data_IF_056533466116
#
_entry.id   IF_056533466116
#
_cell.length_a   1.000
_cell.length_b   1.000
_cell.length_c   1.000
_cell.angle_alpha   90.00
_cell.angle_beta   90.00
_cell.angle_gamma   90.00
#
_symmetry.space_group_name_H-M   'P 1'
#
loop_
_entity.id
_entity.type
_entity.pdbx_description
1 polymer ?
#
# COMPACT_ATOMS: atom_id res chain seq x y z
N UNK A 1 -17.30 3.59 18.17
CA UNK A 1 -18.27 3.90 17.17
C UNK A 1 -16.79 4.16 15.64
N UNK A 2 -16.89 3.27 14.77
CA UNK A 2 -15.55 3.79 13.35
C UNK A 2 -16.68 4.42 12.85
N UNK A 3 -16.53 5.98 12.51
CA UNK A 3 -17.03 6.08 11.18
C UNK A 3 -16.25 6.24 9.57
N UNK A 4 -16.63 5.85 8.68
CA UNK A 4 -16.27 5.79 7.34
C UNK A 4 -17.09 7.03 6.51
N UNK A 5 -16.01 7.98 5.79
CA UNK A 5 -16.75 8.48 4.49
C UNK A 5 -15.86 8.25 3.36
N UNK A 6 -16.91 8.41 2.37
CA UNK A 6 -16.57 7.92 0.79
C UNK A 6 -16.49 9.73 0.56
N UNK A 7 -15.48 10.16 -0.26
CA UNK A 7 -14.76 11.32 -0.98
C UNK A 7 -14.34 11.35 -2.13
N UNK A 8 -14.98 11.76 -3.24
CA UNK A 8 -14.31 11.89 -4.17
C UNK A 8 -13.41 12.85 -4.43
N UNK A 9 -12.07 12.67 -4.62
CA UNK A 9 -10.69 13.04 -4.90
C UNK A 9 -10.51 13.57 -6.24
N UNK A 10 -10.04 14.92 -6.61
CA UNK A 10 -9.90 15.30 -7.67
C UNK A 10 -8.32 15.63 -8.31
N UNK A 11 -7.39 14.82 -8.10
CA UNK A 11 -5.86 14.98 -8.29
C UNK A 11 -5.54 15.89 -9.50
N UNK A 12 -4.67 16.47 -9.07
CA UNK A 12 -3.75 16.94 -10.04
C UNK A 12 -3.08 16.14 -11.00
N UNK A 13 -2.47 16.82 -12.13
CA UNK A 13 -1.74 15.81 -12.89
C UNK A 13 -0.92 15.09 -12.19
N UNK A 14 0.05 15.29 -11.54
CA UNK A 14 0.99 15.42 -10.71
C UNK A 14 0.99 14.27 -9.64
N UNK A 15 -0.30 14.65 -8.69
CA UNK A 15 -1.13 13.80 -7.86
C UNK A 15 -1.16 12.60 -8.12
N UNK A 16 -2.01 12.34 -9.84
CA UNK A 16 -2.24 11.69 -10.12
C UNK A 16 -1.04 10.36 -10.81
N UNK A 17 -0.16 10.76 -11.13
CA UNK A 17 1.78 10.56 -11.21
C UNK A 17 1.65 9.86 -9.95
N UNK A 18 1.66 10.87 -8.90
CA UNK A 18 2.27 10.02 -7.70
C UNK A 18 1.60 9.03 -7.39
N UNK A 19 -0.09 9.01 -7.41
CA UNK A 19 -0.78 7.76 -6.59
C UNK A 19 -0.57 6.65 -7.63
N UNK A 20 -0.07 6.69 -9.42
CA UNK A 20 0.06 5.65 -9.83
C UNK A 20 1.40 5.35 -9.72
N UNK A 21 2.42 5.78 -9.06
CA UNK A 21 3.27 5.33 -8.90
C UNK A 21 3.52 4.62 -7.91
N UNK A 22 2.94 5.00 -6.16
CA UNK A 22 2.79 4.41 -5.30
C UNK A 22 1.93 2.99 -5.07
N UNK A 23 1.07 3.02 -6.19
CA UNK A 23 0.44 2.07 -6.47
C UNK A 23 1.04 0.78 -6.98
N UNK A 24 1.82 1.63 -8.11
CA UNK A 24 2.98 0.37 -8.71
C UNK A 24 3.10 -0.33 -7.48
N UNK A 25 4.20 0.73 -6.83
CA UNK A 25 5.09 0.01 -5.76
C UNK A 25 4.83 -0.26 -4.96
N UNK A 26 3.44 -0.43 -4.55
CA UNK A 26 3.09 -1.17 -3.54
C UNK A 26 2.45 -2.67 -4.28
N UNK A 27 2.34 -2.67 -5.29
CA UNK A 27 1.98 -4.12 -5.98
C UNK A 27 3.21 -4.87 -5.82
N UNK A 28 4.31 -4.01 -6.51
CA UNK A 28 5.56 -4.59 -7.07
C UNK A 28 6.04 -5.35 -5.68
N UNK A 29 5.72 -4.59 -4.68
CA UNK A 29 6.69 -4.87 -3.19
C UNK A 29 5.61 -6.05 -2.63
N UNK A 30 4.53 -6.12 -2.29
CA UNK A 30 3.85 -7.16 -2.34
C UNK A 30 4.21 -7.97 -3.44
N UNK A 31 3.71 -8.25 -4.29
CA UNK A 31 4.34 -9.46 -4.83
C UNK A 31 5.66 -9.78 -5.14
N UNK A 32 6.23 -9.28 -4.83
CA UNK A 32 7.93 -9.50 -4.39
C UNK A 32 7.77 -10.38 -2.85
N UNK A 33 7.41 -9.87 -2.03
CA UNK A 33 7.53 -10.71 -0.86
C UNK A 33 6.85 -11.76 -1.15
N UNK A 34 5.49 -11.70 -1.80
CA UNK A 34 4.90 -13.68 -2.08
C UNK A 34 5.95 -14.36 -2.44
N UNK A 35 6.63 -13.79 -3.85
CA UNK A 35 7.69 -14.57 -4.49
C UNK A 35 8.69 -15.41 -3.66
N UNK A 36 9.24 -14.74 -3.02
CA UNK A 36 10.30 -14.59 -2.05
C UNK A 36 9.89 -15.79 -0.90
N UNK A 37 8.93 -15.52 -0.13
CA UNK A 37 8.18 -16.32 0.82
C UNK A 37 7.90 -17.55 0.11
N UNK A 38 7.45 -17.75 -1.18
CA UNK A 38 7.24 -18.83 -1.65
C UNK A 38 8.12 -20.15 -2.24
N UNK A 39 9.13 -19.60 -2.83
CA UNK A 39 10.72 -20.13 -2.68
C UNK A 39 11.51 -20.72 -1.21
N UNK A 40 11.29 -19.76 -0.17
CA UNK A 40 11.56 -20.17 0.78
C UNK A 40 10.28 -21.40 1.68
N UNK A 41 9.58 -21.51 1.35
CA UNK A 41 8.31 -22.16 1.55
C UNK A 41 8.47 -23.41 1.18
N UNK A 42 8.75 -23.80 -0.25
CA UNK A 42 8.92 -24.77 -0.75
C UNK A 42 10.24 -25.61 -0.50
N UNK A 43 11.17 -24.97 0.25
CA UNK A 43 12.53 -25.50 0.42
C UNK A 43 12.42 -26.28 2.10
N UNK A 44 11.56 -25.06 2.99
CA UNK A 44 12.07 -24.86 4.28
C UNK A 44 10.64 -24.90 5.10
N UNK A 45 9.68 -24.95 4.02
CA UNK A 45 8.20 -25.09 5.05
C UNK A 45 8.14 -23.92 6.02
N UNK A 46 8.72 -23.05 6.22
CA UNK A 46 8.28 -21.69 6.73
C UNK A 46 8.56 -20.46 5.70
N UNK A 47 8.37 -19.27 6.38
CA UNK A 47 8.55 -17.87 5.60
C UNK A 47 9.56 -16.79 6.48
N UNK A 48 9.83 -15.97 5.51
CA UNK A 48 10.44 -14.41 6.19
C UNK A 48 9.66 -13.67 6.93
N UNK A 49 9.91 -13.10 7.92
CA UNK A 49 8.97 -11.94 8.25
C UNK A 49 9.55 -10.73 7.43
N UNK A 50 8.18 -9.77 7.35
CA UNK A 50 8.30 -8.61 7.16
C UNK A 50 9.18 -7.63 7.19
N UNK A 51 9.42 -7.70 8.67
CA UNK A 51 11.16 -7.09 9.00
C UNK A 51 12.07 -8.04 8.42
N UNK A 52 12.81 -8.82 8.36
CA UNK A 52 13.74 -9.69 7.76
C UNK A 52 13.55 -9.27 6.31
N UNK A 53 12.07 -9.10 5.73
CA UNK A 53 12.57 -8.90 4.13
C UNK A 53 12.64 -7.11 3.93
N UNK A 54 12.20 -6.41 5.02
CA UNK A 54 12.55 -4.87 4.94
C UNK A 54 14.09 -4.83 5.22
N UNK A 55 14.81 -5.57 5.83
CA UNK A 55 16.41 -5.69 6.03
C UNK A 55 17.02 -6.15 4.74
N UNK A 56 16.40 -7.04 4.02
CA UNK A 56 17.02 -7.76 2.85
C UNK A 56 17.29 -6.93 1.71
N UNK A 57 15.88 -6.26 1.61
CA UNK A 57 15.27 -5.47 0.53
C UNK A 57 15.95 -4.22 0.87
N UNK A 58 16.45 -3.68 1.74
CA UNK A 58 17.21 -1.83 1.63
C UNK A 58 18.61 -2.68 1.59
N UNK A 59 18.71 -3.68 2.13
CA UNK A 59 20.69 -3.72 1.95
C UNK A 59 20.94 -4.67 0.75
N UNK A 60 20.37 -5.54 0.48
CA UNK A 60 20.80 -5.83 -0.89
C UNK A 60 20.47 -5.57 -2.17
N UNK A 61 18.69 -5.43 -1.74
CA UNK A 61 18.42 -5.52 -3.37
C UNK A 61 18.22 -3.74 -4.10
N UNK A 62 17.79 -3.27 -2.90
CA UNK A 62 17.44 -1.31 -3.43
C UNK A 62 19.08 -1.08 -3.38
N UNK A 63 20.45 -1.13 -3.36
CA UNK A 63 21.11 -0.75 -3.48
C UNK A 63 21.80 -1.26 -5.06
N UNK A 64 21.34 -2.10 -5.52
CA UNK A 64 21.65 -2.92 -6.90
C UNK A 64 20.65 -2.25 -8.29
N UNK A 65 19.27 -2.63 -7.82
CA UNK A 65 18.42 -2.42 -8.98
C UNK A 65 17.53 -1.68 -8.35
N UNK A 66 16.80 -1.12 -7.44
CA UNK A 66 15.55 -0.66 -7.68
C UNK A 66 15.92 0.60 -6.91
N UNK A 67 16.13 1.79 -7.01
CA UNK A 67 16.45 3.08 -6.76
C UNK A 67 14.84 3.98 -6.65
N UNK A 68 14.50 3.40 -7.70
CA UNK A 68 13.01 4.26 -8.05
C UNK A 68 12.03 3.65 -7.20
N UNK A 69 12.30 2.77 -6.03
CA UNK A 69 11.41 2.36 -5.14
C UNK A 69 11.71 3.93 -4.04
N UNK A 70 12.22 4.49 -3.68
CA UNK A 70 12.71 6.15 -3.20
C UNK A 70 11.58 7.12 -3.72
N UNK A 71 11.06 6.92 -4.69
CA UNK A 71 10.06 8.61 -5.08
C UNK A 71 8.88 8.32 -4.46
N UNK A 72 8.64 7.03 -3.84
CA UNK A 72 7.24 6.75 -2.78
C UNK A 72 7.39 6.95 -1.39
N UNK A 73 6.21 6.98 -0.60
CA UNK A 73 6.23 7.05 0.73
C UNK A 73 6.83 5.65 1.61
N UNK A 74 8.14 5.89 1.72
CA UNK A 74 8.33 4.39 2.88
C UNK A 74 7.29 3.84 3.60
N UNK A 75 6.25 5.11 4.31
CA UNK A 75 5.03 4.07 4.73
C UNK A 75 4.36 3.64 4.33
N UNK A 76 3.91 3.87 2.21
CA UNK A 76 3.49 3.46 2.06
C UNK A 76 3.83 1.63 1.53
N UNK A 77 4.98 1.69 1.25
CA UNK A 77 5.72 0.34 0.82
C UNK A 77 6.12 -0.13 2.22
N UNK A 78 5.76 -0.23 3.53
CA UNK A 78 6.01 -0.95 4.58
C UNK A 78 4.47 -1.51 5.06
N UNK A 79 3.50 -0.64 4.60
CA UNK A 79 2.05 -0.92 5.05
C UNK A 79 1.74 -1.98 3.36
N UNK A 80 2.54 -2.27 2.46
CA UNK A 80 2.29 -3.25 1.47
C UNK A 80 3.11 -4.37 2.11
N UNK A 81 4.75 -4.31 2.84
CA UNK A 81 4.51 -5.68 2.77
C UNK A 81 4.22 -5.90 4.36
N UNK A 82 3.58 -5.44 5.32
CA UNK A 82 2.87 -6.01 6.96
C UNK A 82 1.51 -6.56 5.94
N UNK A 83 0.23 -6.51 4.82
CA UNK A 83 -0.33 -6.78 3.84
C UNK A 83 0.27 -7.98 3.55
N UNK A 84 1.64 -8.34 2.99
CA UNK A 84 1.75 -9.64 2.07
C UNK A 84 2.21 -10.26 3.59
N UNK A 85 2.57 -10.05 4.39
CA UNK A 85 3.12 -11.02 6.04
C UNK A 85 1.37 -11.36 6.44
N UNK A 86 0.56 -10.35 6.77
CA UNK A 86 -0.32 -10.72 7.27
C UNK A 86 -0.99 -12.34 6.79
N UNK A 87 -0.95 -11.53 4.98
CA UNK A 87 -1.32 -12.88 4.55
C UNK A 87 -0.82 -14.39 4.47
N UNK A 88 0.65 -14.52 4.84
CA UNK A 88 1.42 -15.35 5.10
C UNK A 88 0.70 -16.22 6.69
N UNK A 89 0.72 -15.12 7.76
CA UNK A 89 0.12 -15.57 8.79
C UNK A 89 -0.74 -16.20 8.75
N UNK A 90 -1.86 -16.04 8.02
CA UNK A 90 -3.39 -16.11 8.09
C UNK A 90 -3.49 -17.94 7.62
N UNK A 91 -1.97 -17.96 6.07
CA UNK A 91 -1.68 -18.84 5.34
C UNK A 91 -2.00 -20.24 6.25
N UNK A 92 -0.02 -19.26 7.60
CA UNK A 92 0.29 -20.89 8.33
C UNK A 92 -0.96 -20.78 9.79
N UNK A 93 -1.52 -19.98 9.80
CA UNK A 93 -2.95 -20.43 10.89
C UNK A 93 -4.21 -21.28 10.13
N UNK A 94 -3.63 -21.95 9.09
CA UNK A 94 -5.12 -22.59 8.58
C UNK A 94 -6.06 -21.35 8.35
N UNK A 95 -6.29 -20.15 8.15
CA UNK A 95 -7.14 -19.35 8.30
C UNK A 95 -7.31 -18.66 6.33
N UNK A 96 -6.49 -19.47 6.06
CA UNK A 96 -6.83 -18.81 4.40
C UNK A 96 -5.78 -19.65 3.67
N UNK A 97 -5.82 -20.02 2.13
CA UNK A 97 -5.28 -20.39 1.21
C UNK A 97 -4.03 -20.04 1.04
N UNK A 98 -3.43 -20.06 0.41
CA UNK A 98 -1.82 -19.57 -0.06
C UNK A 98 -1.78 -18.15 -0.50
N UNK A 99 -0.94 -17.00 -0.11
CA UNK A 99 -1.23 -16.10 -0.94
C UNK A 99 -0.72 -15.92 -2.18
N UNK A 100 -1.82 -15.12 -3.08
CA UNK A 100 -1.90 -15.05 -4.49
C UNK A 100 -0.75 -13.92 -4.40
N UNK A 101 -0.57 -13.30 -6.08
CA UNK A 101 0.27 -12.07 -6.34
C UNK A 101 -1.17 -11.41 -6.29
N UNK A 102 -1.26 -9.83 -6.61
CA UNK A 102 -2.13 -8.97 -6.81
C UNK A 102 -1.48 -8.95 -8.19
N UNK A 103 -3.17 -8.43 -9.04
CA UNK A 103 -2.71 -7.66 -10.20
C UNK A 103 -3.28 -6.68 -10.26
N UNK A 104 -3.68 -6.13 -11.41
CA UNK A 104 -3.65 -4.20 -11.96
C UNK A 104 -5.08 -3.93 -11.96
N UNK A 105 -5.73 -4.92 -12.62
CA UNK A 105 -7.28 -4.87 -12.56
C UNK A 105 -8.09 -5.12 -11.27
N UNK A 106 -8.35 -5.81 -10.71
CA UNK A 106 -8.96 -6.66 -10.51
C UNK A 106 -8.82 -6.99 -8.65
N UNK A 107 -8.21 -5.86 -8.00
CA UNK A 107 -7.19 -5.79 -6.69
C UNK A 107 -7.57 -4.67 -6.11
N UNK A 108 -8.54 -4.50 -4.84
CA UNK A 108 -8.19 -3.34 -3.59
C UNK A 108 -6.69 -3.88 -3.39
N UNK A 109 -6.17 -2.11 -3.95
CA UNK A 109 -5.22 -2.19 -3.23
C UNK A 109 -4.67 -0.87 -2.83
N UNK A 110 -4.61 -1.63 -1.38
CA UNK A 110 -4.69 -1.10 -0.13
C UNK A 110 -3.39 0.11 -0.06
N UNK A 111 -3.59 1.61 -0.45
CA UNK A 111 -2.07 2.27 -0.15
C UNK A 111 -2.21 3.28 0.92
N UNK A 112 -1.27 3.14 1.86
CA UNK A 112 -0.94 4.12 2.81
C UNK A 112 -0.82 5.36 2.64
N UNK A 113 -1.56 6.23 2.50
CA UNK A 113 -0.92 7.56 2.36
C UNK A 113 -0.49 8.59 3.53
N UNK A 114 0.17 9.18 4.09
CA UNK A 114 1.03 10.14 5.32
C UNK A 114 0.45 10.99 5.22
N UNK A 115 0.29 11.49 6.19
CA UNK A 115 -0.48 12.90 6.75
C UNK A 115 0.80 13.74 6.62
N UNK A 116 0.98 14.86 6.37
CA UNK A 116 1.38 16.19 6.84
C UNK A 116 2.76 15.94 7.10
N UNK A 117 3.94 15.69 6.21
CA UNK A 117 5.15 16.56 5.39
C UNK A 117 5.46 17.73 5.02
N UNK A 118 5.95 18.73 4.44
CA UNK A 118 6.15 20.21 3.83
C UNK A 118 5.84 19.34 2.35
N UNK A 119 5.90 18.12 1.92
CA UNK A 119 5.96 17.81 0.88
C UNK A 119 4.87 16.36 0.30
N UNK A 120 4.36 16.32 1.68
CA UNK A 120 2.76 15.67 1.16
C UNK A 120 1.86 15.95 1.19
N UNK A 121 0.44 15.55 0.69
CA UNK A 121 -0.26 16.01 0.01
C UNK A 121 -1.53 16.96 1.30
N UNK A 122 -1.64 18.08 0.95
CA UNK A 122 -3.46 18.62 1.55
C UNK A 122 -4.12 18.21 0.85
N UNK A 123 -5.27 17.75 1.90
CA UNK A 123 -6.14 16.87 1.57
C UNK A 123 -6.89 17.93 2.13
N UNK A 124 -7.91 19.08 1.04
CA UNK A 124 -9.03 19.93 1.53
C UNK A 124 -10.23 18.85 1.48
N UNK A 125 -10.59 18.90 2.56
CA UNK A 125 -12.28 18.38 2.80
C UNK A 125 -13.35 19.33 1.87
N UNK A 126 -13.65 18.59 1.06
CA UNK A 126 -14.84 18.88 0.20
C UNK A 126 -16.22 19.74 1.40
N UNK A 127 -15.88 21.25 1.92
CA UNK A 127 -17.00 21.17 2.23
C UNK A 127 -18.47 22.00 0.99
N UNK A 128 -19.16 20.20 1.84
CA UNK A 128 -20.43 20.58 1.11
C UNK A 128 -21.26 22.11 1.29
N UNK A 129 -21.44 22.87 0.79
CA UNK A 129 -22.04 23.88 0.69
C UNK A 129 -23.19 23.95 0.87
N UNK A 130 -23.76 23.40 2.24
CA UNK A 130 -25.45 23.53 1.87
C UNK A 130 -25.67 24.79 2.17
N UNK A 131 -26.29 25.02 0.81
CA UNK A 131 -27.04 26.55 0.89
C UNK A 131 -28.39 26.62 1.81
N UNK A 132 -28.45 27.11 2.75
CA UNK A 132 -29.18 27.54 3.58
C UNK A 132 -29.89 28.33 2.88
N UNK A 133 -31.66 27.67 2.43
CA UNK A 133 -32.68 28.52 1.77
C UNK A 133 -33.07 29.14 2.71
N UNK A 134 -32.57 30.93 2.98
CA UNK A 134 -33.36 31.49 3.49
C UNK A 134 -34.71 32.19 2.77
N UNK A 135 -35.70 31.91 3.61
CA UNK A 135 -36.79 32.59 3.15
C UNK A 135 -37.92 32.21 2.72
N UNK A 136 -39.18 32.43 3.51
CA UNK A 136 -40.63 32.03 2.97
C UNK A 136 -41.14 31.13 4.19
N UNK A 137 -41.97 31.54 5.00
CA UNK A 137 -42.72 32.92 5.81
C UNK A 137 -42.22 32.99 7.47
#
# INVERSE_FOLDING_TARGET
MKKAYLVEIKPTAEQAIKINKTIGICRYVYNFYISKNKEIYEQEKRFMSGYEFDKWLNNVHTKQQDQWMKDVSTKAVKQSMMNAEKAFKNFFQGKSAFPRYKRKKDEDVKCYFPKNNKTDWTVERHESKFRHLAGFD
#
